data_IF_587448638318
#
_entry.id   IF_587448638318
#
_cell.length_a   1.000
_cell.length_b   1.000
_cell.length_c   1.000
_cell.angle_alpha   90.00
_cell.angle_beta   90.00
_cell.angle_gamma   90.00
#
_symmetry.space_group_name_H-M   'P 1'
#
loop_
_entity.id
_entity.type
_entity.pdbx_description
1 polymer ?
#
# COMPACT_ATOMS: atom_id res chain seq x y z
N UNK A 1 15.36 28.32 -18.86
CA UNK A 1 15.51 27.01 -19.39
C UNK A 1 14.92 26.26 -18.79
N UNK A 2 13.30 25.82 -19.12
CA UNK A 2 12.31 24.71 -18.47
C UNK A 2 12.64 23.10 -18.39
N UNK A 3 12.68 22.77 -16.83
CA UNK A 3 13.13 21.89 -16.72
C UNK A 3 12.51 20.52 -17.24
N UNK A 4 12.66 18.91 -17.79
CA UNK A 4 11.29 18.41 -18.38
C UNK A 4 10.43 17.75 -17.20
N UNK A 5 9.37 17.82 -17.16
CA UNK A 5 8.16 17.17 -16.78
C UNK A 5 8.75 15.71 -16.67
N UNK A 6 8.99 14.85 -15.49
CA UNK A 6 9.25 13.72 -14.91
C UNK A 6 8.04 13.23 -15.29
N UNK A 7 7.25 12.41 -15.91
CA UNK A 7 6.16 11.27 -15.89
C UNK A 7 6.38 10.81 -15.12
N UNK A 8 5.35 10.46 -14.13
CA UNK A 8 5.61 9.59 -13.21
C UNK A 8 4.34 8.43 -13.86
N UNK A 9 5.40 7.31 -14.41
CA UNK A 9 3.91 6.11 -15.32
C UNK A 9 3.83 5.47 -13.56
N UNK A 10 2.33 5.42 -13.17
CA UNK A 10 2.06 4.67 -12.30
C UNK A 10 1.91 3.20 -12.74
N UNK A 11 1.97 2.11 -12.41
CA UNK A 11 2.02 0.48 -12.44
C UNK A 11 0.37 0.22 -12.24
N UNK A 12 0.26 -0.23 -13.32
CA UNK A 12 -1.44 -0.98 -12.98
C UNK A 12 -1.38 -1.47 -11.63
N UNK A 13 -2.82 -1.63 -11.14
CA UNK A 13 -2.78 -2.73 -10.27
C UNK A 13 -3.04 -3.56 -10.60
N UNK A 14 -2.37 -4.81 -9.61
CA UNK A 14 -2.44 -6.05 -9.83
C UNK A 14 -3.08 -6.87 -8.93
N UNK A 15 -3.89 -8.22 -8.48
CA UNK A 15 -3.50 -9.18 -8.05
C UNK A 15 -2.35 -9.52 -7.13
N UNK A 16 -2.36 -9.78 -5.81
CA UNK A 16 -1.01 -10.13 -5.40
C UNK A 16 -1.41 -10.69 -4.31
N UNK A 17 -1.24 -12.18 -4.40
CA UNK A 17 -1.41 -13.37 -3.24
C UNK A 17 -0.57 -12.71 -1.87
N UNK A 18 -1.88 -12.71 -0.72
CA UNK A 18 -1.28 -12.28 0.77
C UNK A 18 -0.20 -13.02 0.95
N UNK A 19 0.26 -14.14 0.91
CA UNK A 19 1.35 -14.51 1.01
C UNK A 19 3.16 -14.14 0.76
N UNK A 20 2.77 -13.25 -0.27
CA UNK A 20 3.66 -12.87 -1.57
C UNK A 20 3.93 -11.54 -0.83
N UNK A 21 2.80 -10.88 0.08
CA UNK A 21 3.19 -9.29 0.72
C UNK A 21 4.17 -9.31 2.06
N UNK A 22 5.70 -8.73 2.24
CA UNK A 22 6.06 -8.67 3.44
C UNK A 22 6.22 -7.69 4.17
N UNK A 23 5.70 -7.05 5.30
CA UNK A 23 5.85 -6.03 5.93
C UNK A 23 7.68 -5.20 5.59
N UNK A 24 7.42 -3.93 5.22
CA UNK A 24 8.36 -3.29 5.33
C UNK A 24 8.70 -2.48 6.98
N UNK A 25 9.83 -2.26 7.70
CA UNK A 25 9.65 -1.67 9.10
C UNK A 25 9.73 -0.08 8.28
N UNK A 26 9.52 0.38 7.12
CA UNK A 26 8.88 1.91 6.57
C UNK A 26 7.41 1.93 6.41
N UNK A 27 6.83 0.60 6.48
CA UNK A 27 5.22 0.61 6.59
C UNK A 27 4.33 0.71 8.18
N UNK A 28 5.62 0.41 9.29
CA UNK A 28 4.62 0.34 10.49
C UNK A 28 4.56 2.03 10.83
N UNK A 29 4.69 2.60 9.97
CA UNK A 29 4.79 4.63 10.32
C UNK A 29 3.40 5.07 9.85
N UNK A 30 2.11 4.60 10.28
CA UNK A 30 0.41 5.94 10.24
C UNK A 30 -0.53 4.87 10.28
N UNK A 31 -1.04 4.58 11.61
CA UNK A 31 -2.32 4.18 11.93
C UNK A 31 -2.92 5.58 11.67
N UNK A 32 -3.86 5.90 10.84
CA UNK A 32 -4.74 7.08 10.95
C UNK A 32 -5.07 7.86 12.09
N UNK A 33 -5.23 8.93 12.39
CA UNK A 33 -5.41 9.18 13.74
C UNK A 33 -7.09 8.93 13.85
N UNK A 34 -7.33 8.33 14.86
CA UNK A 34 -8.50 8.02 15.95
C UNK A 34 -9.18 6.44 15.33
N UNK A 35 -8.33 5.91 14.43
CA UNK A 35 -9.29 4.67 13.89
C UNK A 35 -8.01 3.38 14.96
N UNK A 36 -8.66 2.25 16.08
CA UNK A 36 -7.71 1.63 16.32
C UNK A 36 -7.38 0.29 15.59
N UNK A 37 -6.30 -0.84 15.68
CA UNK A 37 -6.47 -1.95 14.73
C UNK A 37 -7.42 -2.36 14.56
N UNK A 38 -7.74 -2.69 15.73
CA UNK A 38 -9.62 -3.88 15.72
C UNK A 38 -10.57 -3.24 15.16
N UNK A 39 -10.94 -1.65 14.91
CA UNK A 39 -11.55 -1.43 14.20
C UNK A 39 -11.45 -1.31 12.86
N UNK A 40 -10.33 -0.76 12.35
CA UNK A 40 -9.59 -1.41 10.98
C UNK A 40 -10.06 -2.68 10.61
N UNK A 41 -9.37 -3.48 11.34
CA UNK A 41 -9.88 -4.76 11.48
C UNK A 41 -11.00 -5.49 11.27
N UNK A 42 -11.93 -5.15 11.80
CA UNK A 42 -13.41 -5.55 11.90
C UNK A 42 -14.09 -4.52 10.66
N UNK A 43 -13.81 -3.46 10.13
CA UNK A 43 -14.12 -2.93 8.93
C UNK A 43 -13.57 -3.58 7.44
N UNK A 44 -12.58 -3.82 7.22
CA UNK A 44 -12.08 -4.60 6.18
C UNK A 44 -12.53 -6.03 6.17
N UNK A 45 -12.90 -6.33 7.60
CA UNK A 45 -13.43 -7.97 7.45
C UNK A 45 -14.60 -7.70 6.51
N UNK A 46 -15.49 -6.44 6.82
CA UNK A 46 -17.12 -6.39 7.00
C UNK A 46 -16.97 -5.93 5.55
N UNK A 47 -16.16 -4.88 4.52
CA UNK A 47 -15.94 -4.60 3.62
C UNK A 47 -15.12 -4.92 2.24
N UNK A 48 -14.04 -5.65 2.70
CA UNK A 48 -13.14 -5.85 2.38
C UNK A 48 -12.12 -4.79 2.15
N UNK A 49 -11.29 -4.24 1.22
CA UNK A 49 -10.00 -3.41 1.15
C UNK A 49 -10.77 -2.22 0.11
N UNK A 50 -11.33 -1.24 0.60
CA UNK A 50 -11.52 0.10 -0.18
C UNK A 50 -11.01 0.59 -1.13
N UNK A 51 -9.36 0.40 -0.38
CA UNK A 51 -8.07 0.78 -1.50
C UNK A 51 -7.14 0.04 -1.67
N UNK A 52 -6.42 0.10 -2.48
CA UNK A 52 -5.62 -0.50 -3.07
C UNK A 52 -4.37 -0.57 -2.26
N UNK A 53 -3.42 -1.72 -1.67
CA UNK A 53 -2.46 -1.54 -1.06
C UNK A 53 -1.22 -0.83 -2.08
N UNK A 54 -0.38 -0.14 -1.43
CA UNK A 54 0.76 0.14 -2.31
C UNK A 54 1.91 -0.14 -2.26
N UNK A 55 2.51 -0.71 -2.50
CA UNK A 55 3.70 -2.07 -2.56
C UNK A 55 4.92 -1.51 -3.52
N UNK A 56 6.48 -1.69 -2.99
CA UNK A 56 7.42 -1.51 -4.05
C UNK A 56 7.59 -2.53 -4.37
N UNK A 57 8.12 -3.11 -5.35
CA UNK A 57 8.58 -4.45 -6.06
C UNK A 57 9.86 -4.38 -5.02
N UNK A 58 9.72 -5.57 -3.83
CA UNK A 58 11.03 -5.43 -3.42
C UNK A 58 12.34 -6.42 -4.62
N UNK A 59 13.22 -5.36 -4.81
CA UNK A 59 14.60 -5.89 -5.59
C UNK A 59 15.19 -7.24 -5.24
N UNK A 60 15.06 -8.34 -6.23
CA UNK A 60 16.13 -9.29 -5.91
C UNK A 60 16.90 -8.81 -6.94
N UNK A 61 17.95 -9.16 -6.79
CA UNK A 61 18.79 -8.87 -8.09
C UNK A 61 19.11 -8.46 -9.24
#
# INVERSE_FOLDING_TARGET
>A
MATPKQTITLNASRDIPFNKLMLSQSNVRRIKRGETIEDLAASIARRGLLQSLSGRAGWRG
#
